data_IF_975717203965
#
_entry.id   IF_975717203965
#
_cell.length_a   1.000
_cell.length_b   1.000
_cell.length_c   1.000
_cell.angle_alpha   90.00
_cell.angle_beta   90.00
_cell.angle_gamma   90.00
#
_symmetry.space_group_name_H-M   'P 1'
#
loop_
_entity.id
_entity.type
_entity.pdbx_description
1 polymer ?
#
# COMPACT_ATOMS: atom_id res chain seq x y z
N UNK A 1 -13.90 15.88 30.83
CA UNK A 1 -14.14 16.69 29.90
C UNK A 1 -13.40 15.82 28.71
N UNK A 2 -14.04 15.66 27.56
CA UNK A 2 -13.51 14.76 26.14
C UNK A 2 -12.38 13.63 26.04
N UNK A 3 -12.95 12.46 25.57
CA UNK A 3 -12.73 11.08 25.81
C UNK A 3 -12.72 11.28 23.87
N UNK A 4 -12.26 12.02 23.02
CA UNK A 4 -12.26 12.40 21.69
C UNK A 4 -10.95 11.79 21.02
N UNK A 5 -9.35 11.58 21.37
CA UNK A 5 -8.29 11.25 20.57
C UNK A 5 -7.70 9.84 20.56
N UNK A 6 -8.91 9.06 20.83
CA UNK A 6 -8.46 7.67 20.26
C UNK A 6 -7.56 7.26 19.12
N UNK A 7 -5.82 7.12 18.59
CA UNK A 7 -5.79 6.68 18.14
C UNK A 7 -5.53 7.17 16.30
N UNK A 8 -5.07 7.97 16.20
CA UNK A 8 -5.13 8.81 14.68
C UNK A 8 -3.96 7.54 14.31
N UNK A 9 -4.64 6.22 13.74
CA UNK A 9 -4.45 5.02 13.27
C UNK A 9 -3.35 4.96 12.14
N UNK A 10 -2.42 4.34 12.35
CA UNK A 10 -1.61 4.21 10.90
C UNK A 10 -2.59 3.07 10.37
N UNK A 11 -3.11 3.68 9.71
CA UNK A 11 -4.35 2.62 8.51
C UNK A 11 -3.35 2.07 7.89
N UNK A 12 -2.55 1.01 8.05
CA UNK A 12 -2.06 0.07 6.89
C UNK A 12 -3.48 -0.58 6.71
N UNK A 13 -3.90 -0.42 5.64
CA UNK A 13 -5.31 -0.86 4.83
C UNK A 13 -4.52 -1.77 4.19
N UNK A 14 -4.29 -3.15 4.55
CA UNK A 14 -4.25 -4.14 3.58
C UNK A 14 -4.97 -4.65 3.04
N UNK A 15 -5.28 -4.54 2.07
CA UNK A 15 -6.57 -5.16 1.49
C UNK A 15 -6.09 -6.18 0.77
N UNK A 16 -5.67 -7.35 1.69
CA UNK A 16 -5.29 -8.55 1.28
C UNK A 16 -6.65 -9.26 1.15
N UNK A 17 -6.83 -9.59 -0.37
CA UNK A 17 -7.59 -11.06 -0.26
C UNK A 17 -7.09 -12.07 0.15
N UNK A 18 -8.04 -12.34 0.78
CA UNK A 18 -6.99 -13.63 1.53
C UNK A 18 -6.84 -14.84 0.80
N UNK A 19 -5.67 -15.18 1.08
CA UNK A 19 -5.38 -16.16 0.37
C UNK A 19 -5.82 -17.30 1.61
N UNK A 20 -6.98 -18.41 0.89
CA UNK A 20 -7.84 -18.85 2.24
C UNK A 20 -6.86 -19.88 3.38
N UNK A 21 -6.88 -19.11 4.70
CA UNK A 21 -7.30 -20.31 5.65
C UNK A 21 -8.67 -20.18 6.36
N UNK A 22 -9.68 -20.79 5.63
CA UNK A 22 -10.97 -20.87 5.72
C UNK A 22 -11.36 -19.69 6.53
N UNK A 23 -12.36 -19.43 5.65
CA UNK A 23 -13.52 -18.44 6.42
C UNK A 23 -14.62 -17.30 5.34
N UNK A 24 -15.65 -17.75 5.10
CA UNK A 24 -16.76 -17.25 4.46
C UNK A 24 -16.52 -16.09 2.93
N UNK A 25 -16.55 -16.58 1.76
CA UNK A 25 -17.66 -15.34 0.86
C UNK A 25 -16.56 -13.79 0.09
N UNK A 26 -15.54 -14.15 -0.11
CA UNK A 26 -15.03 -13.48 -1.30
C UNK A 26 -14.29 -14.68 -2.15
N UNK A 27 -14.31 -14.27 -3.63
CA UNK A 27 -13.94 -15.02 -4.20
C UNK A 27 -11.59 -14.75 -3.83
N UNK A 28 -11.23 -15.65 -4.28
CA UNK A 28 -10.04 -15.60 -3.81
C UNK A 28 -9.15 -14.63 -5.27
N UNK A 29 -9.11 -13.75 -4.59
CA UNK A 29 -8.07 -12.70 -5.28
C UNK A 29 -6.66 -13.19 -5.78
N UNK A 30 -6.19 -13.39 -7.09
CA UNK A 30 -4.74 -13.29 -6.87
C UNK A 30 -3.80 -12.37 -6.90
N UNK A 31 -4.33 -11.00 -6.36
CA UNK A 31 -3.33 -10.17 -5.88
C UNK A 31 -3.76 -9.46 -4.79
N UNK A 32 -2.75 -8.83 -3.92
CA UNK A 32 -2.84 -7.75 -2.97
C UNK A 32 -2.28 -6.51 -3.01
N UNK A 33 -3.64 -5.77 -2.08
CA UNK A 33 -3.25 -3.98 -2.30
C UNK A 33 -2.32 -4.03 -0.87
N UNK A 34 -1.64 -3.04 -0.69
CA UNK A 34 -1.35 -2.09 0.34
C UNK A 34 -1.10 -1.28 0.70
N UNK A 35 -1.32 -0.03 1.60
CA UNK A 35 -1.19 1.76 1.99
C UNK A 35 0.52 1.54 3.31
N UNK A 36 1.26 2.02 3.46
CA UNK A 36 2.07 2.26 4.31
C UNK A 36 2.52 3.78 4.24
N UNK A 37 1.70 4.79 5.01
CA UNK A 37 2.10 5.98 5.03
C UNK A 37 1.72 6.74 3.50
N UNK A 38 2.23 7.48 3.12
CA UNK A 38 2.57 7.99 1.56
C UNK A 38 2.75 7.07 0.51
N UNK A 39 2.87 5.79 0.94
CA UNK A 39 3.03 4.78 -0.34
C UNK A 39 2.14 3.78 -0.47
N UNK A 40 1.51 3.18 -1.61
CA UNK A 40 1.16 2.00 -1.95
C UNK A 40 1.52 1.21 -2.50
N UNK A 41 1.17 0.07 -2.72
CA UNK A 41 1.25 -1.79 -3.20
C UNK A 41 0.70 -2.20 -3.95
N UNK A 42 0.89 -2.49 -4.99
CA UNK A 42 0.29 -3.90 -5.92
C UNK A 42 0.85 -5.26 -5.89
N UNK A 43 0.83 -6.07 -5.49
CA UNK A 43 0.96 -7.68 -5.36
C UNK A 43 0.40 -8.44 -6.10
N UNK A 44 1.06 -9.51 -7.20
CA UNK A 44 0.09 -10.92 -7.63
C UNK A 44 1.17 -11.97 -7.35
N UNK A 45 1.54 -13.16 -8.79
CA UNK A 45 2.54 -13.90 -8.30
C UNK A 45 3.26 -12.77 -9.70
N UNK A 46 3.38 -12.02 -10.34
CA UNK A 46 3.87 -11.70 -11.54
C UNK A 46 4.64 -10.37 -11.23
N UNK A 47 4.15 -9.55 -10.96
CA UNK A 47 4.10 -7.96 -10.86
C UNK A 47 4.01 -7.75 -9.40
N UNK A 48 5.44 -7.02 -9.05
CA UNK A 48 5.11 -5.89 -7.65
C UNK A 48 5.30 -4.71 -8.24
N UNK A 49 3.80 -3.74 -7.91
CA UNK A 49 4.01 -2.71 -7.98
C UNK A 49 4.11 -1.93 -6.78
N UNK A 50 4.82 -0.84 -6.65
CA UNK A 50 5.21 0.24 -5.46
C UNK A 50 5.02 1.52 -6.20
N UNK A 51 4.20 2.91 -5.20
CA UNK A 51 4.15 3.72 -5.76
C UNK A 51 4.00 5.18 -4.67
N UNK A 52 4.25 5.89 -4.73
CA UNK A 52 3.40 7.09 -4.17
C UNK A 52 1.66 7.30 -4.37
N UNK A 53 0.78 7.55 -3.44
CA UNK A 53 -0.53 8.08 -3.39
C UNK A 53 -0.82 9.21 -4.54
N UNK A 54 0.11 9.63 -5.24
CA UNK A 54 0.04 10.73 -6.59
C UNK A 54 0.38 9.99 -8.00
N UNK A 55 1.03 8.75 -7.62
CA UNK A 55 1.46 7.73 -9.03
C UNK A 55 2.75 8.50 -9.79
N UNK A 56 3.48 9.61 -8.88
CA UNK A 56 4.24 10.27 -9.71
C UNK A 56 6.13 9.25 -9.04
N UNK A 57 6.22 8.82 -8.00
CA UNK A 57 7.06 7.77 -8.29
C UNK A 57 6.66 6.65 -7.80
N UNK A 58 7.00 5.44 -9.09
CA UNK A 58 6.19 4.57 -9.66
C UNK A 58 7.61 3.26 -9.48
N UNK A 59 7.60 2.39 -8.94
CA UNK A 59 8.52 1.25 -9.67
C UNK A 59 7.21 0.05 -9.79
N UNK A 60 8.20 -0.86 -11.12
CA UNK A 60 7.34 -2.07 -11.42
C UNK A 60 8.54 -3.45 -11.46
N UNK A 61 8.67 -4.15 -10.98
CA UNK A 61 9.05 -5.44 -11.39
C UNK A 61 8.11 -6.38 -11.63
N UNK A 62 9.05 -7.74 -12.36
CA UNK A 62 8.68 -8.89 -13.12
C UNK A 62 9.01 -9.61 -12.12
N UNK A 63 8.52 -10.77 -11.60
CA UNK A 63 8.88 -11.51 -10.46
C UNK A 63 9.11 -12.89 -11.86
N UNK A 64 8.62 -12.86 -12.91
CA UNK A 64 8.70 -14.20 -13.22
C UNK A 64 10.31 -14.15 -14.05
N UNK A 65 11.04 -13.15 -13.70
CA UNK A 65 12.12 -13.14 -14.42
C UNK A 65 13.34 -12.48 -13.79
N UNK A 66 12.41 -11.36 -12.65
CA UNK A 66 13.49 -10.83 -11.68
C UNK A 66 12.85 -10.82 -9.96
N UNK A 67 13.26 -11.64 -9.35
CA UNK A 67 12.62 -12.53 -7.56
C UNK A 67 13.39 -11.61 -7.42
N UNK A 68 14.53 -10.84 -7.26
CA UNK A 68 15.28 -10.32 -6.57
C UNK A 68 15.09 -8.65 -6.83
N UNK A 69 13.97 -8.19 -7.14
CA UNK A 69 13.58 -6.58 -7.92
C UNK A 69 14.84 -5.75 -7.98
N UNK A 70 15.74 -6.32 -8.84
CA UNK A 70 16.66 -5.81 -9.25
C UNK A 70 17.15 -4.44 -10.38
N UNK A 71 15.65 -4.47 -11.24
CA UNK A 71 15.31 -3.88 -12.60
C UNK A 71 13.88 -3.41 -12.18
N UNK A 72 13.91 -2.01 -12.51
CA UNK A 72 12.34 -1.12 -12.26
C UNK A 72 12.08 -1.17 -13.85
N UNK A 73 10.85 -1.57 -14.47
CA UNK A 73 10.49 -2.09 -15.56
C UNK A 73 9.71 -1.29 -15.93
N UNK A 74 9.27 0.10 -15.20
CA UNK A 74 8.46 1.16 -15.60
C UNK A 74 8.22 1.89 -16.58
N UNK A 75 9.42 2.03 -17.18
CA UNK A 75 9.02 2.81 -18.81
C UNK A 75 8.71 1.61 -19.78
N UNK A 76 9.16 0.28 -19.62
CA UNK A 76 8.81 -0.47 -20.53
C UNK A 76 7.57 -1.27 -20.34
N UNK A 77 6.66 -1.38 -19.10
CA UNK A 77 5.38 -1.74 -19.63
C UNK A 77 4.18 -0.63 -18.77
N UNK A 78 4.62 -0.05 -19.33
CA UNK A 78 3.53 1.77 -19.01
C UNK A 78 2.22 1.77 -18.66
N UNK A 79 1.72 0.32 -20.06
CA UNK A 79 0.24 0.07 -20.03
C UNK A 79 -0.36 -0.56 -18.64
N UNK A 80 0.53 -1.62 -17.97
CA UNK A 80 0.64 -2.34 -16.84
C UNK A 80 0.97 -1.58 -15.82
N UNK A 81 1.79 -0.61 -16.11
CA UNK A 81 1.70 0.17 -14.39
C UNK A 81 0.05 1.29 -14.61
N UNK A 82 -0.15 1.54 -15.40
CA UNK A 82 -1.64 2.14 -15.13
C UNK A 82 -2.50 0.78 -14.59
N UNK A 83 -2.93 0.05 -15.45
CA UNK A 83 -3.78 -1.48 -15.10
C UNK A 83 -3.32 -1.52 -13.73
N UNK A 84 -2.22 -1.67 -12.81
CA UNK A 84 -2.01 -2.26 -11.69
C UNK A 84 -2.16 -1.08 -10.78
N UNK A 85 -2.10 -0.03 -10.87
CA UNK A 85 -2.12 0.90 -9.91
C UNK A 85 -4.07 1.37 -10.35
N UNK A 86 -4.16 1.03 -10.95
CA UNK A 86 -6.05 1.11 -10.97
C UNK A 86 -7.10 0.63 -9.88
N UNK A 87 -5.93 -0.77 -10.48
CA UNK A 87 -6.92 -1.88 -9.14
C UNK A 87 -6.39 -1.33 -7.91
N UNK A 88 -5.33 -0.80 -7.09
CA UNK A 88 -4.87 -0.07 -5.62
C UNK A 88 -6.14 0.96 -6.16
N UNK A 89 -6.33 2.18 -6.62
CA UNK A 89 -7.30 3.20 -6.22
C UNK A 89 -9.01 2.47 -6.37
N UNK A 90 -9.04 1.37 -6.69
CA UNK A 90 -10.44 0.46 -7.08
C UNK A 90 -10.79 0.05 -5.81
N UNK A 91 -9.71 -0.68 -4.83
CA UNK A 91 -9.68 -0.96 -3.48
C UNK A 91 -9.72 -0.12 -2.37
N UNK A 92 -8.61 0.88 -3.15
CA UNK A 92 -8.62 2.26 -2.30
C UNK A 92 -10.20 2.65 -2.00
N UNK A 93 -11.55 2.25 -2.56
CA UNK A 93 -12.88 3.23 -2.60
C UNK A 93 -13.09 4.01 -3.94
N UNK A 94 -11.65 3.80 -4.65
CA UNK A 94 -11.93 5.08 -5.87
C UNK A 94 -11.32 6.09 -5.83
N UNK A 95 -10.57 6.58 -4.79
CA UNK A 95 -9.10 7.82 -4.62
C UNK A 95 -8.62 7.35 -3.42
N UNK A 96 -7.06 7.86 -3.34
CA UNK A 96 -5.90 8.10 -2.69
C UNK A 96 -5.94 9.49 -2.19
N UNK A 97 -6.68 9.77 -1.19
CA UNK A 97 -6.21 11.42 -0.54
C UNK A 97 -4.78 11.37 -0.13
N UNK A 98 -4.14 12.20 -0.45
CA UNK A 98 -2.97 12.96 0.18
C UNK A 98 -3.05 12.33 1.35
N UNK A 99 -2.47 12.27 2.10
CA UNK A 99 -1.87 11.83 3.93
C UNK A 99 -1.45 13.44 4.36
N UNK A 100 -1.82 14.38 5.40
CA UNK A 100 -1.01 14.84 5.71
C UNK A 100 -0.19 15.30 5.79
N UNK A 101 1.10 16.12 5.44
CA UNK A 101 2.19 16.36 5.99
C UNK A 101 2.18 17.18 7.28
N UNK A 102 2.25 16.47 8.26
CA UNK A 102 1.88 16.83 9.92
C UNK A 102 3.92 16.37 10.22
N UNK A 103 3.97 17.51 10.72
CA UNK A 103 5.38 17.97 11.66
C UNK A 103 5.39 16.85 13.01
N UNK A 104 4.72 15.99 12.69
CA UNK A 104 4.59 14.80 14.08
C UNK A 104 6.17 14.11 14.05
N UNK A 105 6.96 14.06 15.42
CA UNK A 105 7.56 13.56 15.07
C UNK A 105 7.47 12.41 15.36
N UNK A 106 8.20 11.24 14.39
CA UNK A 106 7.32 9.64 14.17
C UNK A 106 8.25 9.04 15.36
N UNK A 107 9.12 9.64 16.55
CA UNK A 107 9.48 9.20 17.87
C UNK A 107 8.48 9.79 19.03
N UNK A 108 7.53 10.35 18.94
CA UNK A 108 6.30 10.95 19.47
C UNK A 108 5.57 9.40 20.83
N UNK A 109 5.14 8.98 19.67
CA UNK A 109 4.93 7.88 20.48
C UNK A 109 5.52 7.23 21.41
N UNK A 110 6.98 6.49 20.33
CA UNK A 110 8.23 6.43 21.35
C UNK A 110 8.29 6.94 22.64
N UNK A 111 8.60 8.45 22.89
CA UNK A 111 9.06 9.13 23.58
C UNK A 111 7.61 8.99 24.66
N UNK A 112 6.57 9.46 24.32
CA UNK A 112 5.39 8.81 25.73
C UNK A 112 5.14 8.05 25.90
N UNK A 113 5.64 7.00 25.36
CA UNK A 113 5.85 5.26 26.15
C UNK A 113 6.99 4.86 27.34
N UNK A 114 8.15 5.96 26.87
CA UNK A 114 9.26 5.58 27.57
C UNK A 114 10.53 6.18 27.80
N UNK A 115 10.21 7.39 27.54
CA UNK A 115 11.12 8.50 28.11
C UNK A 115 9.94 8.89 29.21
N UNK A 116 10.10 8.87 30.56
CA UNK A 116 9.57 9.51 31.85
C UNK A 116 10.46 10.56 32.26
#
# INVERSE_FOLDING_TARGET
>A
MSNAYKVSLLRVIMVSGRYNVEGKGSAARGYVTSAFGNYVMYRDNEYWLISDRRGLNIQLYDLRNDAELKRNIVNEATDKVKELFSRIISDAGGKLEPLPTGERDPYEWYNQLYVM
#
